data_IF_896695824238
#
_entry.id   IF_896695824238
#
_cell.length_a   1.000
_cell.length_b   1.000
_cell.length_c   1.000
_cell.angle_alpha   90.00
_cell.angle_beta   90.00
_cell.angle_gamma   90.00
#
_symmetry.space_group_name_H-M   'P 1'
#
loop_
_entity.id
_entity.type
_entity.pdbx_description
1 polymer ?
#
# COMPACT_ATOMS: atom_id res chain seq x y z
N UNK A 1 -1.51 14.26 -0.12
CA UNK A 1 -0.33 14.30 -0.75
C UNK A 1 -0.33 15.81 -1.52
N UNK A 2 -1.14 16.17 -2.42
CA UNK A 2 -1.02 17.96 -2.67
C UNK A 2 -0.71 18.69 -1.76
N UNK A 3 -1.63 18.65 -0.97
CA UNK A 3 -1.53 19.86 0.20
C UNK A 3 -0.44 19.87 0.90
N UNK A 4 0.26 18.78 1.29
CA UNK A 4 1.72 18.57 1.88
C UNK A 4 2.68 19.29 0.96
N UNK A 5 2.58 19.05 -0.12
CA UNK A 5 3.54 19.33 -1.49
C UNK A 5 3.52 20.92 -1.17
N UNK A 6 2.24 21.45 -1.64
CA UNK A 6 2.01 22.98 -1.53
C UNK A 6 2.57 23.67 -0.48
N UNK A 7 2.80 23.08 0.48
CA UNK A 7 2.96 23.48 1.82
C UNK A 7 4.77 23.29 2.16
N UNK A 8 5.37 22.14 1.35
CA UNK A 8 6.68 22.21 1.53
C UNK A 8 6.99 20.90 2.18
N UNK A 9 5.98 20.39 2.67
CA UNK A 9 6.26 19.17 3.30
C UNK A 9 6.42 18.19 2.23
N UNK A 10 7.35 17.46 2.48
CA UNK A 10 7.81 16.05 1.27
C UNK A 10 7.76 14.88 2.25
N UNK A 11 7.51 14.20 2.67
CA UNK A 11 7.26 13.26 4.07
C UNK A 11 5.93 13.23 4.54
N UNK A 12 5.20 12.09 4.10
CA UNK A 12 3.78 11.69 4.43
C UNK A 12 3.60 9.96 5.32
N UNK A 13 3.13 9.88 6.38
CA UNK A 13 3.36 8.82 7.15
C UNK A 13 1.99 8.32 6.81
N UNK A 14 1.27 7.00 6.64
CA UNK A 14 -0.15 6.79 6.51
C UNK A 14 -0.36 5.05 7.11
N UNK A 15 -1.16 4.38 6.87
CA UNK A 15 -1.48 2.83 7.02
C UNK A 15 -0.62 2.20 6.52
N UNK A 16 -1.49 2.42 5.15
CA UNK A 16 -1.37 1.60 3.52
C UNK A 16 -2.19 2.57 2.96
N UNK A 17 -1.64 2.71 1.59
CA UNK A 17 -1.63 3.46 0.62
C UNK A 17 -3.20 2.93 -0.48
N UNK A 18 -3.92 3.25 -0.95
CA UNK A 18 -4.77 2.88 -1.93
C UNK A 18 -4.02 2.42 -2.95
N UNK A 19 -5.27 1.80 -4.38
CA UNK A 19 -4.39 0.83 -5.30
C UNK A 19 -5.30 0.24 -6.45
N UNK A 20 -4.79 -0.32 -7.12
CA UNK A 20 -5.70 -1.07 -7.93
C UNK A 20 -6.43 -2.21 -7.52
N UNK A 21 -8.04 -2.17 -7.25
CA UNK A 21 -8.58 -3.35 -6.85
C UNK A 21 -8.82 -4.40 -7.57
N UNK A 22 -9.05 -5.61 -6.43
CA UNK A 22 -8.86 -6.85 -7.14
C UNK A 22 -10.03 -7.16 -8.58
N UNK A 23 -9.80 -7.22 -9.64
CA UNK A 23 -10.58 -7.44 -10.67
C UNK A 23 -10.49 -6.19 -11.49
N UNK A 24 -9.62 -5.36 -10.85
CA UNK A 24 -9.55 -3.91 -11.47
C UNK A 24 -9.17 -3.77 -13.01
N UNK A 25 -8.70 -4.45 -13.56
CA UNK A 25 -8.38 -5.29 -15.07
C UNK A 25 -9.38 -4.84 -15.95
N UNK A 26 -10.72 -5.29 -14.88
CA UNK A 26 -12.14 -5.23 -15.88
C UNK A 26 -12.92 -4.18 -15.47
N UNK A 27 -13.16 -3.79 -13.96
CA UNK A 27 -13.76 -2.48 -13.07
C UNK A 27 -12.86 -1.05 -13.41
N UNK A 28 -12.09 -0.77 -13.86
CA UNK A 28 -10.93 0.08 -13.37
C UNK A 28 -11.20 0.63 -11.93
N UNK A 29 -11.68 -0.06 -11.17
CA UNK A 29 -11.91 0.29 -9.69
C UNK A 29 -9.95 0.60 -9.52
N UNK A 30 -9.95 1.87 -9.71
CA UNK A 30 -8.46 1.95 -8.99
C UNK A 30 -8.41 3.36 -8.72
N UNK A 31 -7.88 3.80 -7.63
CA UNK A 31 -7.61 4.67 -6.38
C UNK A 31 -6.92 5.59 -6.93
N UNK A 32 -7.20 7.01 -6.64
CA UNK A 32 -6.34 7.99 -7.28
C UNK A 32 -5.49 8.01 -6.20
N UNK A 33 -4.97 7.70 -5.93
CA UNK A 33 -3.97 7.99 -4.70
C UNK A 33 -2.96 7.36 -5.91
N UNK A 34 -2.94 6.48 -6.73
CA UNK A 34 -1.52 5.99 -7.32
C UNK A 34 -1.32 7.34 -8.56
N UNK A 35 -1.99 7.72 -8.99
CA UNK A 35 -2.33 8.80 -9.72
C UNK A 35 -1.56 10.33 -9.37
N UNK A 36 -2.13 10.36 -8.05
CA UNK A 36 -1.26 11.05 -7.34
C UNK A 36 -0.37 10.97 -7.08
N UNK A 37 0.27 10.01 -6.86
CA UNK A 37 2.12 9.40 -6.80
C UNK A 37 2.47 9.83 -7.97
N UNK A 38 2.07 9.33 -9.33
CA UNK A 38 2.52 10.08 -10.52
C UNK A 38 3.23 10.79 -10.53
N UNK A 39 2.41 12.47 -9.91
CA UNK A 39 2.40 14.24 -9.98
C UNK A 39 2.91 14.55 -9.15
N UNK A 40 2.67 14.40 -7.82
CA UNK A 40 2.59 15.06 -6.67
C UNK A 40 4.48 13.98 -6.04
N UNK A 41 5.01 15.09 -5.94
CA UNK A 41 6.55 15.09 -5.34
C UNK A 41 6.23 15.01 -4.04
N UNK A 42 6.16 13.45 -3.32
CA UNK A 42 5.70 13.55 -1.95
C UNK A 42 6.20 12.21 -1.55
N UNK A 43 7.49 11.45 -0.22
CA UNK A 43 7.70 10.35 -0.10
C UNK A 43 6.77 9.71 1.02
N UNK A 44 6.01 8.66 0.60
CA UNK A 44 4.94 8.06 1.30
C UNK A 44 5.79 6.87 2.68
N UNK A 45 5.43 7.05 3.20
CA UNK A 45 6.22 5.91 4.36
C UNK A 45 4.97 4.83 4.46
N UNK A 46 4.70 3.83 4.32
CA UNK A 46 3.20 2.45 5.07
C UNK A 46 3.71 1.13 4.98
N UNK A 47 3.07 0.92 5.01
CA UNK A 47 2.66 -0.82 5.00
C UNK A 47 2.20 -1.35 4.34
N UNK A 48 3.05 -1.00 2.76
CA UNK A 48 2.53 -1.48 1.85
C UNK A 48 0.67 -0.76 1.28
N UNK A 49 0.05 -1.53 0.18
CA UNK A 49 -0.65 -1.14 -0.11
C UNK A 49 -1.66 -2.10 0.75
N UNK A 50 -2.60 -1.71 1.08
CA UNK A 50 -4.07 -1.64 2.26
C UNK A 50 -4.73 -3.68 1.43
N UNK A 51 -4.39 -4.42 2.16
CA UNK A 51 -4.33 -6.00 1.89
C UNK A 51 -6.06 -6.35 1.16
N UNK A 52 -7.07 -5.63 1.26
CA UNK A 52 -8.15 -5.41 0.33
C UNK A 52 -7.78 -5.31 -1.08
N UNK A 53 -6.84 -5.09 -1.59
CA UNK A 53 -6.33 -4.51 -2.80
C UNK A 53 -5.30 -5.75 -3.43
N UNK A 54 -5.30 -5.22 -5.16
CA UNK A 54 -4.19 -6.05 -5.80
C UNK A 54 -2.86 -5.53 -5.76
N UNK A 55 -2.01 -6.34 -4.59
CA UNK A 55 -0.46 -5.90 -4.68
C UNK A 55 -0.03 -5.72 -6.40
N UNK A 56 0.22 -6.54 -6.98
CA UNK A 56 0.81 -7.38 -8.56
C UNK A 56 0.72 -5.68 -9.38
N UNK A 57 -0.83 -5.60 -9.49
CA UNK A 57 -0.96 -4.67 -10.53
C UNK A 57 -1.02 -3.19 -9.65
N UNK A 58 -1.39 -2.98 -8.44
CA UNK A 58 -0.52 -2.07 -8.22
C UNK A 58 0.58 -1.28 -7.94
N UNK A 59 1.50 -2.75 -8.09
CA UNK A 59 3.30 -2.21 -8.91
C UNK A 59 3.68 -2.00 -9.79
N UNK A 60 2.93 -2.77 -10.75
CA UNK A 60 3.03 -2.38 -12.22
C UNK A 60 2.02 -1.29 -12.47
N UNK A 61 1.09 -0.31 -12.37
CA UNK A 61 0.57 0.66 -12.10
C UNK A 61 1.61 1.70 -11.67
N UNK A 62 2.41 1.63 -10.55
CA UNK A 62 3.42 2.36 -9.79
C UNK A 62 4.44 2.75 -10.87
N UNK A 63 4.60 1.53 -11.39
CA UNK A 63 5.78 1.85 -12.18
C UNK A 63 5.24 2.16 -13.53
N UNK A 64 4.76 2.48 -14.10
CA UNK A 64 3.78 2.77 -15.11
C UNK A 64 3.51 4.24 -14.88
N UNK A 65 3.07 4.85 -13.57
CA UNK A 65 3.57 5.99 -13.00
C UNK A 65 4.89 6.67 -12.97
N UNK A 66 5.57 6.18 -13.10
CA UNK A 66 7.25 6.57 -12.74
C UNK A 66 7.60 6.61 -11.60
N UNK A 67 6.77 5.88 -10.38
CA UNK A 67 6.69 6.06 -8.97
C UNK A 67 7.85 5.62 -8.09
N UNK A 68 9.03 5.72 -7.76
CA UNK A 68 10.06 5.22 -7.16
C UNK A 68 9.33 4.19 -5.89
N UNK A 69 9.63 2.98 -6.11
CA UNK A 69 8.75 1.99 -5.34
C UNK A 69 10.04 1.21 -4.56
N UNK A 70 10.56 1.23 -2.75
CA UNK A 70 11.55 1.02 -2.24
C UNK A 70 11.00 0.25 -0.89
N UNK A 71 11.37 -0.85 -0.32
CA UNK A 71 11.07 -1.94 0.73
C UNK A 71 11.87 -1.47 1.90
N UNK A 72 11.30 -1.11 3.03
CA UNK A 72 12.43 -1.20 4.16
C UNK A 72 12.77 -2.78 5.02
N UNK A 73 14.14 -3.36 4.44
CA UNK A 73 14.29 -4.69 4.83
C UNK A 73 15.14 -5.48 4.21
N UNK A 74 15.82 -6.24 4.87
CA UNK A 74 17.19 -7.36 4.19
C UNK A 74 17.07 -7.58 2.64
N UNK A 75 15.51 -7.57 2.23
CA UNK A 75 15.62 -8.02 1.16
C UNK A 75 14.35 -6.83 0.35
N UNK A 76 13.83 -7.24 -0.83
CA UNK A 76 12.63 -7.04 -1.87
C UNK A 76 11.52 -7.25 -1.67
N UNK A 77 11.16 -8.45 -0.48
CA UNK A 77 9.77 -8.65 0.16
C UNK A 77 8.81 -7.42 0.03
N UNK A 78 8.02 -7.14 -0.35
CA UNK A 78 7.02 -6.20 -0.50
C UNK A 78 5.60 -6.80 0.33
N UNK A 79 5.46 -5.96 1.22
CA UNK A 79 4.51 -6.02 2.49
C UNK A 79 3.12 -5.46 1.92
N UNK A 80 2.26 -6.83 2.76
CA UNK A 80 0.55 -6.77 2.59
C UNK A 80 0.12 -6.13 3.42
N UNK A 81 0.35 -5.24 4.06
CA UNK A 81 -0.05 -4.56 5.31
C UNK A 81 -0.44 -5.24 6.10
N UNK A 82 -1.29 -6.47 6.69
CA UNK A 82 -1.25 -7.38 7.71
C UNK A 82 -0.34 -8.09 7.74
N UNK A 83 0.58 -8.54 6.62
CA UNK A 83 1.40 -9.38 6.63
C UNK A 83 2.66 -9.07 6.55
N UNK A 84 4.05 -9.17 6.48
CA UNK A 84 5.24 -9.16 5.70
C UNK A 84 5.51 -9.70 4.58
N UNK A 85 4.98 -10.43 4.32
CA UNK A 85 5.01 -11.21 2.73
C UNK A 85 3.76 -11.02 2.33
N UNK A 86 3.72 -10.22 0.80
CA UNK A 86 2.40 -10.07 -0.24
C UNK A 86 2.50 -10.93 -1.12
N UNK A 87 3.89 -12.00 -1.55
CA UNK A 87 4.32 -12.87 -2.54
C UNK A 87 4.65 -12.08 -3.97
N UNK A 88 4.87 -10.24 -3.19
CA UNK A 88 5.60 -9.96 -4.22
C UNK A 88 6.48 -9.15 -4.28
N UNK A 89 7.37 -8.16 -5.17
CA UNK A 89 8.43 -7.66 -4.78
C UNK A 89 8.86 -6.24 -5.12
N UNK A 90 9.49 -5.51 -4.72
CA UNK A 90 9.46 -4.46 -5.19
C UNK A 90 11.13 -3.84 -5.42
N UNK A 91 11.00 -3.24 -6.25
CA UNK A 91 12.20 -2.74 -7.31
C UNK A 91 13.33 -2.38 -6.70
N UNK A 92 13.27 -2.10 -5.58
CA UNK A 92 14.55 -1.44 -4.88
C UNK A 92 14.78 -1.75 -2.88
N UNK A 93 15.20 -1.77 -1.90
CA UNK A 93 15.11 -2.13 -0.92
C UNK A 93 16.05 -1.41 -0.11
N UNK A 94 15.93 -0.79 1.05
CA UNK A 94 16.62 0.28 2.03
C UNK A 94 16.89 -0.55 3.74
N UNK A 95 17.71 -0.32 4.23
CA UNK A 95 17.47 -1.21 5.28
C UNK A 95 18.04 -0.27 6.91
N UNK A 96 18.11 0.64 6.81
CA UNK A 96 18.36 1.37 7.45
C UNK A 96 17.41 2.81 7.23
N UNK A 97 17.72 3.79 8.52
CA UNK A 97 16.83 5.28 8.14
C UNK A 97 17.70 5.87 7.63
N UNK A 98 19.10 5.85 7.70
CA UNK A 98 20.24 6.50 6.92
C UNK A 98 19.87 6.22 5.23
N UNK A 99 19.93 5.12 5.18
CA UNK A 99 20.46 4.82 3.21
C UNK A 99 18.39 5.01 3.30
N UNK A 100 17.08 5.20 3.46
CA UNK A 100 15.92 5.23 3.25
C UNK A 100 16.00 7.43 3.52
N UNK A 101 16.28 7.62 4.45
CA UNK A 101 16.92 9.57 4.12
C UNK A 101 17.94 9.96 3.06
N UNK A 102 18.67 8.88 2.45
CA UNK A 102 19.68 9.32 1.25
C UNK A 102 18.93 9.38 0.06
N UNK A 103 17.56 7.85 -0.39
CA UNK A 103 16.92 7.51 -1.42
C UNK A 103 16.19 8.89 -0.99
N UNK A 104 15.65 9.47 -0.04
CA UNK A 104 14.71 10.69 -0.26
C UNK A 104 15.46 11.89 -0.55
N UNK A 105 16.61 12.23 -0.26
CA UNK A 105 17.38 13.28 -0.36
C UNK A 105 17.93 12.90 -1.71
N UNK A 106 18.28 11.56 -2.85
CA UNK A 106 18.97 11.36 -4.09
C UNK A 106 17.66 11.97 -4.74
N UNK A 107 16.46 11.36 -4.78
CA UNK A 107 15.35 11.72 -5.33
C UNK A 107 14.70 12.84 -5.24
N UNK A 108 14.99 14.26 -4.41
CA UNK A 108 14.40 15.30 -4.49
C UNK A 108 15.70 15.99 -5.58
N UNK A 109 16.93 16.07 -5.06
CA UNK A 109 17.93 16.56 -5.95
C UNK A 109 17.70 16.41 -7.75
N UNK A 110 17.85 15.52 -7.86
CA UNK A 110 17.06 14.66 -8.84
C UNK A 110 15.57 15.21 -9.92
N UNK A 111 15.50 16.31 -9.33
CA UNK A 111 13.66 17.22 -9.05
C UNK A 111 12.71 16.13 -9.84
N UNK A 112 12.60 14.73 -9.43
CA UNK A 112 11.61 13.80 -10.01
C UNK A 112 10.03 14.07 -9.42
N UNK A 113 9.31 14.37 -10.52
CA UNK A 113 7.39 14.94 -10.31
C UNK A 113 6.81 14.18 -9.99
N UNK A 114 7.36 12.79 -9.86
CA UNK A 114 6.45 11.53 -9.83
C UNK A 114 7.24 12.05 -7.57
N UNK A 115 6.12 10.92 -6.64
CA UNK A 115 6.57 10.69 -5.84
C UNK A 115 7.28 9.41 -5.27
N UNK A 116 7.20 8.91 -3.92
CA UNK A 116 7.84 7.88 -3.77
C UNK A 116 7.52 7.10 -2.79
N UNK A 117 7.14 5.74 -2.61
CA UNK A 117 6.78 4.82 -1.96
C UNK A 117 7.78 4.01 -0.89
N UNK A 118 7.73 4.24 0.20
CA UNK A 118 8.95 2.99 1.24
C UNK A 118 7.97 2.52 1.74
N UNK A 119 7.53 1.23 1.89
CA UNK A 119 6.89 0.28 2.13
C UNK A 119 7.87 -0.03 3.36
N UNK A 120 7.22 -0.54 4.40
CA UNK A 120 7.59 -0.99 5.71
C UNK A 120 6.80 -2.14 6.60
N UNK A 121 7.39 -3.19 6.50
CA UNK A 121 6.36 -3.98 7.02
C UNK A 121 6.70 -3.53 8.61
N UNK A 122 5.02 -5.17 8.65
CA UNK A 122 4.41 -4.91 9.89
C UNK A 122 5.63 -5.46 11.27
N UNK A 123 5.42 -5.12 12.35
CA UNK A 123 6.84 -5.90 12.98
C UNK A 123 6.20 -7.09 13.43
N UNK A 124 7.38 -8.37 13.42
CA UNK A 124 6.82 -9.72 13.49
C UNK A 124 5.97 -10.15 14.75
N UNK A 125 6.09 -9.28 15.68
CA UNK A 125 4.96 -9.63 17.06
C UNK A 125 3.43 -10.05 16.59
N UNK A 126 3.39 -8.74 15.66
CA UNK A 126 1.94 -8.69 15.10
C UNK A 126 1.66 -9.70 14.18
N UNK A 127 2.52 -11.08 13.25
CA UNK A 127 2.35 -11.11 12.14
C UNK A 127 1.47 -12.15 12.09
N UNK A 128 1.04 -13.26 13.40
CA UNK A 128 -0.08 -14.36 13.72
C UNK A 128 -1.20 -13.43 13.58
N UNK A 129 -1.86 -12.45 13.84
CA UNK A 129 -2.47 -11.46 14.10
C UNK A 129 -3.23 -11.27 13.06
N UNK A 130 -2.33 -10.59 11.82
CA UNK A 130 -1.98 -10.12 10.54
C UNK A 130 -2.04 -11.30 9.39
N UNK A 131 -2.18 -12.54 10.29
CA UNK A 131 -2.69 -13.65 8.84
C UNK A 131 -3.88 -13.58 9.04
N UNK A 132 -4.24 -13.79 10.63
CA UNK A 132 -5.93 -13.89 10.55
C UNK A 132 -6.37 -13.25 10.21
N UNK A 133 -6.27 -11.74 10.44
CA UNK A 133 -6.65 -10.78 9.24
C UNK A 133 -6.87 -11.07 7.42
N UNK A 134 -5.78 -11.31 7.43
CA UNK A 134 -5.43 -11.85 5.91
C UNK A 134 -6.69 -12.63 5.00
N UNK A 135 -6.13 -14.05 6.03
CA UNK A 135 -7.67 -14.76 5.86
C UNK A 135 -9.09 -14.56 5.59
N UNK A 136 -9.67 -13.54 6.40
CA UNK A 136 -10.92 -13.05 6.61
C UNK A 136 -11.19 -11.80 5.42
N UNK A 137 -9.97 -10.82 4.80
CA UNK A 137 -9.99 -10.12 4.04
C UNK A 137 -10.08 -11.03 2.80
N UNK A 138 -9.36 -12.06 2.39
CA UNK A 138 -9.36 -13.17 1.09
C UNK A 138 -10.93 -13.60 1.04
N UNK A 139 -11.86 -13.93 2.38
CA UNK A 139 -12.84 -14.17 2.07
C UNK A 139 -13.77 -13.81 1.93
N UNK A 140 -13.71 -12.10 2.84
CA UNK A 140 -14.68 -11.26 2.44
C UNK A 140 -14.52 -11.11 0.88
N UNK A 141 -13.01 -10.37 0.25
CA UNK A 141 -12.71 -9.98 -0.98
C UNK A 141 -13.68 -11.06 -2.04
N UNK A 142 -13.63 -12.41 -1.75
CA UNK A 142 -14.34 -13.54 -2.76
C UNK A 142 -16.08 -13.07 -2.65
N UNK A 143 -16.45 -13.27 -1.38
CA UNK A 143 -17.57 -12.84 -1.12
C UNK A 143 -18.48 -11.82 -1.93
N UNK A 144 -17.50 -10.45 -1.65
CA UNK A 144 -17.78 -9.17 -2.23
C UNK A 144 -18.02 -9.13 -3.98
N UNK A 145 -17.34 -9.80 -4.79
CA UNK A 145 -17.17 -9.90 -5.84
C UNK A 145 -18.33 -10.42 -6.50
N UNK A 146 -19.44 -11.05 -6.06
CA UNK A 146 -21.08 -11.54 -6.69
C UNK A 146 -21.92 -10.78 -5.52
N UNK A 147 -21.49 -9.64 -4.81
CA UNK A 147 -22.48 -9.16 -3.95
C UNK A 147 -22.57 -7.43 -4.04
N UNK A 148 -21.22 -6.88 -4.67
CA UNK A 148 -21.34 -5.52 -4.60
C UNK A 148 -20.40 -5.31 -5.15
N UNK A 149 -20.53 -3.88 -6.02
CA UNK A 149 -19.49 -3.02 -6.96
C UNK A 149 -19.47 -1.89 -6.72
N UNK A 150 -18.31 -1.28 -7.19
CA UNK A 150 -18.14 0.16 -7.32
C UNK A 150 -17.68 0.48 -5.78
N UNK A 151 -18.12 1.42 -5.42
CA UNK A 151 -17.82 2.27 -4.00
C UNK A 151 -18.08 1.63 -2.65
N UNK A 152 -19.53 0.59 -3.06
CA UNK A 152 -19.59 -0.07 -2.11
C UNK A 152 -18.72 -1.35 -1.75
N UNK A 153 -18.05 -1.66 -2.70
CA UNK A 153 -17.16 -3.21 -2.57
C UNK A 153 -16.23 -2.24 -0.83
N UNK A 154 -15.32 -1.42 -0.90
CA UNK A 154 -14.97 -0.72 0.62
C UNK A 154 -15.37 -0.96 1.71
N UNK A 155 -16.35 -1.06 1.87
CA UNK A 155 -17.31 -0.60 3.38
C UNK A 155 -17.70 -2.17 3.60
N UNK A 156 -18.26 -2.95 2.40
CA UNK A 156 -18.96 -4.13 2.53
C UNK A 156 -17.80 -5.14 3.25
N UNK A 157 -16.52 -5.13 2.34
CA UNK A 157 -14.95 -5.99 2.89
C UNK A 157 -14.99 -5.85 4.40
N UNK A 158 -14.99 -4.16 4.79
CA UNK A 158 -14.01 -3.90 6.33
C UNK A 158 -15.46 -4.05 7.24
N UNK A 159 -16.96 -4.16 6.81
CA UNK A 159 -17.93 -5.05 7.48
C UNK A 159 -17.89 -6.61 8.04
N UNK A 160 -17.27 -7.14 6.82
CA UNK A 160 -17.19 -8.41 6.73
C UNK A 160 -16.18 -9.29 7.10
N UNK A 161 -15.00 -8.58 7.40
CA UNK A 161 -13.70 -8.50 8.30
C UNK A 161 -13.96 -8.60 9.47
N UNK A 162 -14.69 -7.05 9.93
CA UNK A 162 -15.41 -6.74 10.99
C UNK A 162 -15.51 -8.38 11.61
N UNK A 163 -16.98 -8.69 10.77
CA UNK A 163 -17.27 -10.41 11.27
C UNK A 163 -16.77 -11.12 11.98
N UNK A 164 -16.05 -11.26 10.88
CA UNK A 164 -14.88 -12.77 10.85
C UNK A 164 -13.88 -12.57 11.74
N UNK A 165 -13.62 -11.42 11.72
CA UNK A 165 -12.33 -11.28 12.97
C UNK A 165 -13.06 -11.50 14.57
N UNK A 166 -14.49 -10.90 14.79
CA UNK A 166 -14.83 -10.66 16.09
C UNK A 166 -14.19 -8.93 16.16
N UNK A 167 -13.90 -8.26 15.65
CA UNK A 167 -13.71 -6.68 16.35
C UNK A 167 -11.99 -6.76 16.19
N UNK A 168 -11.32 -7.71 16.03
CA UNK A 168 -9.23 -7.79 15.92
C UNK A 168 -9.07 -6.69 15.24
N UNK A 169 -9.52 -6.99 14.05
CA UNK A 169 -9.14 -5.83 12.78
C UNK A 169 -9.24 -4.38 13.27
N UNK A 170 -9.60 -4.19 13.71
CA UNK A 170 -9.44 -2.65 14.08
C UNK A 170 -8.05 -2.02 15.29
N UNK A 171 -7.94 -3.34 15.87
CA UNK A 171 -7.04 -2.90 17.03
C UNK A 171 -5.68 -2.97 16.41
N UNK A 172 -5.23 -3.02 15.36
CA UNK A 172 -4.21 -3.61 14.49
C UNK A 172 -3.30 -1.94 14.21
#
# INVERSE_FOLDING_TARGET
>A
MVVAHKVGISLFVTGGIGGVHRGGENSLDISADLTELGRTPVAVVSAGIKSILDVGRTLEFLETQGVCVSVWGPDHTFPDFFTQDSGFKAPCHVETPHQAALLIDKWKELEYQSGMLIAVPIPSKYEAEGQLIKSAIETAVQEAASAVSGRDVTPYILQRVFEITGGHSLQS
#
